data_IF_361045290400
#
_entry.id   IF_361045290400
#
_cell.length_a   1.000
_cell.length_b   1.000
_cell.length_c   1.000
_cell.angle_alpha   90.00
_cell.angle_beta   90.00
_cell.angle_gamma   90.00
#
_symmetry.space_group_name_H-M   'P 1'
#
loop_
_entity.id
_entity.type
_entity.pdbx_description
1 polymer ?
#
# COMPACT_ATOMS: atom_id res chain seq x y z
N UNK A 1 13.88 -19.47 -18.77
CA UNK A 1 12.67 -19.33 -17.59
C UNK A 1 12.90 -17.77 -17.43
N UNK A 2 11.95 -17.13 -17.69
CA UNK A 2 12.11 -15.57 -18.34
C UNK A 2 11.54 -14.80 -16.75
N UNK A 3 12.69 -14.17 -15.65
CA UNK A 3 12.35 -13.21 -15.14
C UNK A 3 10.76 -12.74 -15.39
N UNK A 4 10.01 -12.60 -16.26
CA UNK A 4 9.00 -11.88 -16.57
C UNK A 4 7.83 -12.56 -15.77
N UNK A 5 7.39 -13.73 -16.31
CA UNK A 5 6.48 -15.03 -15.53
C UNK A 5 6.36 -14.53 -14.26
N UNK A 6 7.59 -14.92 -13.49
CA UNK A 6 7.71 -14.90 -12.05
C UNK A 6 6.92 -13.27 -11.44
N UNK A 7 7.02 -11.81 -12.38
CA UNK A 7 6.16 -10.81 -11.34
C UNK A 7 4.93 -10.71 -12.00
N UNK A 8 4.77 -11.18 -13.51
CA UNK A 8 3.36 -11.37 -13.89
C UNK A 8 2.40 -12.30 -12.44
N UNK A 9 3.10 -13.23 -12.43
CA UNK A 9 2.23 -14.25 -11.64
C UNK A 9 2.45 -13.62 -9.91
N UNK A 10 3.09 -12.85 -9.70
CA UNK A 10 3.36 -12.13 -8.32
C UNK A 10 2.16 -11.11 -8.26
N UNK A 11 1.98 -10.59 -9.31
CA UNK A 11 1.06 -9.27 -9.99
C UNK A 11 -0.36 -9.90 -10.19
N UNK A 12 -0.71 -10.82 -10.56
CA UNK A 12 -2.29 -11.92 -10.47
C UNK A 12 -2.47 -12.06 -9.14
N UNK A 13 -1.65 -12.69 -8.37
CA UNK A 13 -1.50 -13.15 -6.97
C UNK A 13 -2.52 -12.06 -5.97
N UNK A 14 -1.32 -10.46 -6.29
CA UNK A 14 -1.44 -9.62 -5.62
C UNK A 14 -2.98 -8.68 -5.97
N UNK A 15 -3.24 -8.78 -7.25
CA UNK A 15 -4.81 -8.41 -7.54
C UNK A 15 -5.40 -9.31 -7.08
N UNK A 16 -5.15 -10.29 -6.69
CA UNK A 16 -6.29 -11.62 -6.24
C UNK A 16 -6.28 -11.52 -4.83
N UNK A 17 -5.38 -11.21 -4.36
CA UNK A 17 -5.16 -11.28 -2.76
C UNK A 17 -5.85 -9.76 -2.12
N UNK A 18 -5.88 -8.95 -2.76
CA UNK A 18 -6.04 -7.56 -2.25
C UNK A 18 -8.16 -7.14 -2.79
N UNK A 19 -8.05 -8.02 -3.95
CA UNK A 19 -9.80 -8.52 -4.19
C UNK A 19 -10.30 -8.52 -2.82
N UNK A 20 -9.69 -9.99 -2.55
CA UNK A 20 -10.35 -10.87 -1.52
C UNK A 20 -10.01 -9.87 0.03
N UNK A 21 -8.93 -9.32 -0.17
CA UNK A 21 -8.93 -8.15 1.21
C UNK A 21 -10.01 -7.53 1.39
N UNK A 22 -10.08 -6.81 0.25
CA UNK A 22 -11.05 -5.48 0.49
C UNK A 22 -12.71 -6.11 0.08
N UNK A 23 -12.92 -7.45 -0.27
CA UNK A 23 -14.29 -8.44 -0.19
C UNK A 23 -14.05 -8.20 1.25
N UNK A 24 -13.30 -8.83 2.17
CA UNK A 24 -13.04 -9.20 3.37
C UNK A 24 -13.23 -8.20 4.32
N UNK A 25 -12.47 -7.11 3.93
CA UNK A 25 -13.04 -5.72 5.14
C UNK A 25 -14.38 -5.13 4.62
N UNK A 26 -15.00 -5.33 3.89
CA UNK A 26 -16.09 -4.95 3.58
C UNK A 26 -17.71 -5.48 3.65
N UNK A 27 -17.08 -6.88 3.67
CA UNK A 27 -18.16 -8.12 3.86
C UNK A 27 -18.17 -8.74 5.58
N UNK A 28 -16.91 -8.27 6.38
CA UNK A 28 -16.83 -8.80 7.28
C UNK A 28 -16.64 -10.76 7.60
N UNK A 29 -16.37 -10.95 6.26
CA UNK A 29 -16.71 -12.71 6.05
C UNK A 29 -14.68 -13.06 6.09
N UNK A 30 -14.87 -13.95 6.96
CA UNK A 30 -13.20 -14.99 7.12
C UNK A 30 -12.28 -14.98 5.77
N UNK A 31 -11.52 -14.00 6.01
CA UNK A 31 -10.47 -13.96 4.39
C UNK A 31 -9.68 -15.76 4.03
N UNK A 32 -10.39 -15.95 3.27
CA UNK A 32 -9.13 -17.53 2.71
C UNK A 32 -7.96 -16.72 2.46
N UNK A 33 -6.69 -16.56 3.47
CA UNK A 33 -5.70 -15.85 3.17
C UNK A 33 -4.86 -17.11 2.80
N UNK A 34 -3.86 -17.05 1.69
CA UNK A 34 -2.88 -18.26 1.37
C UNK A 34 -2.21 -17.75 2.77
N UNK A 35 -1.12 -18.89 3.66
CA UNK A 35 -0.47 -18.47 4.90
C UNK A 35 0.55 -17.41 4.02
N UNK A 36 1.11 -17.73 2.79
CA UNK A 36 2.53 -17.36 2.38
C UNK A 36 2.11 -15.57 1.69
N UNK A 37 0.93 -15.41 1.64
CA UNK A 37 0.81 -14.29 0.94
C UNK A 37 0.42 -12.92 2.20
N UNK A 38 0.11 -13.24 3.35
CA UNK A 38 0.22 -12.60 4.89
C UNK A 38 1.05 -11.62 4.94
N UNK A 39 2.38 -11.79 4.59
CA UNK A 39 3.70 -11.02 4.70
C UNK A 39 3.72 -10.08 3.74
N UNK A 40 2.71 -10.10 2.85
CA UNK A 40 3.02 -9.19 1.79
C UNK A 40 1.72 -8.14 1.42
N UNK A 41 0.75 -7.98 2.82
CA UNK A 41 -0.66 -7.25 2.82
C UNK A 41 -0.20 -6.25 4.48
N UNK A 42 -0.78 -5.02 3.90
CA UNK A 42 -0.26 -3.98 5.17
C UNK A 42 -1.29 -3.18 5.42
N UNK A 43 -1.74 -2.96 6.06
CA UNK A 43 -2.69 -1.89 7.07
C UNK A 43 -2.48 -0.80 6.99
N UNK A 44 -2.82 0.17 6.65
CA UNK A 44 -2.38 2.09 6.34
C UNK A 44 -3.03 2.66 6.99
N UNK A 45 -4.59 1.97 7.16
CA UNK A 45 -5.79 2.89 8.00
C UNK A 45 -6.87 1.76 7.93
N UNK A 46 -7.99 2.32 9.14
CA UNK A 46 -9.10 0.94 9.44
C UNK A 46 -9.44 0.63 7.78
N UNK A 47 -9.69 2.40 6.90
CA UNK A 47 -10.38 1.39 5.26
C UNK A 47 -9.45 1.74 4.49
N UNK A 48 -8.33 1.35 4.57
CA UNK A 48 -6.96 1.53 3.48
C UNK A 48 -6.11 0.33 3.72
N UNK A 49 -6.24 -0.03 2.82
CA UNK A 49 -4.84 -1.12 2.84
C UNK A 49 -4.41 -1.37 1.23
N UNK A 50 -3.10 -1.79 1.81
CA UNK A 50 -2.22 -1.96 1.12
C UNK A 50 -1.25 -3.61 0.32
N UNK A 51 -0.93 -3.96 -0.97
CA UNK A 51 -0.12 -5.04 -0.79
C UNK A 51 1.39 -5.02 -1.57
N UNK A 52 2.40 -5.30 -1.28
CA UNK A 52 3.07 -5.46 -1.54
C UNK A 52 4.05 -6.01 -2.37
N UNK A 53 5.08 -5.90 -3.41
CA UNK A 53 5.88 -6.76 -4.11
C UNK A 53 7.18 -6.08 -4.02
N UNK A 54 8.47 -6.77 -4.27
CA UNK A 54 9.54 -6.31 -3.89
C UNK A 54 10.36 -6.34 -2.70
N UNK A 55 10.94 -5.44 -2.02
CA UNK A 55 11.87 -4.67 -1.17
C UNK A 55 11.03 -4.77 0.10
N UNK A 56 10.35 -5.74 0.77
CA UNK A 56 9.68 -5.47 1.89
C UNK A 56 10.21 -4.10 2.89
N UNK A 57 11.63 -4.06 3.30
CA UNK A 57 11.84 -3.40 3.78
C UNK A 57 11.63 -1.76 3.29
N UNK A 58 11.46 -1.72 1.99
CA UNK A 58 11.61 -0.39 1.80
C UNK A 58 9.93 -0.08 1.55
N UNK A 59 9.09 -1.34 1.23
CA UNK A 59 7.52 -1.06 1.47
C UNK A 59 7.52 -0.47 3.07
N UNK A 60 7.89 -1.73 4.09
CA UNK A 60 7.45 -0.80 5.38
C UNK A 60 7.36 0.72 6.06
N UNK A 61 9.10 1.35 5.41
CA UNK A 61 9.36 2.92 5.29
C UNK A 61 8.10 3.40 4.78
N UNK A 62 7.65 2.74 3.62
CA UNK A 62 6.52 3.99 2.79
C UNK A 62 5.19 3.64 3.19
N UNK A 63 4.84 2.50 4.03
CA UNK A 63 3.55 2.46 4.74
C UNK A 63 3.43 3.18 5.92
N UNK A 64 4.96 3.00 7.09
CA UNK A 64 4.76 3.68 8.20
C UNK A 64 4.86 5.50 7.91
N UNK A 65 5.40 5.69 7.04
CA UNK A 65 4.98 6.98 6.16
C UNK A 65 3.27 7.55 5.75
N UNK A 66 2.83 6.53 5.22
CA UNK A 66 1.59 6.70 4.53
C UNK A 66 0.52 6.66 6.34
N UNK A 67 0.88 5.63 7.12
CA UNK A 67 0.27 5.74 8.47
C UNK A 67 0.51 6.96 9.34
N UNK A 68 1.46 7.90 9.09
CA UNK A 68 1.78 8.69 9.67
C UNK A 68 0.79 10.12 9.70
N UNK A 69 0.87 10.27 7.69
CA UNK A 69 -0.08 11.28 6.96
C UNK A 69 -1.66 10.86 7.22
N UNK A 70 -2.10 9.70 7.24
CA UNK A 70 -3.20 9.54 7.33
C UNK A 70 -3.92 9.83 8.78
N UNK A 71 -3.41 9.42 9.62
CA UNK A 71 -3.09 10.26 11.33
C UNK A 71 -3.09 11.65 11.42
N UNK A 72 -2.29 12.40 10.82
CA UNK A 72 -1.84 13.73 10.78
C UNK A 72 -3.37 14.64 9.87
N UNK A 73 -3.67 13.56 8.70
CA UNK A 73 -4.95 14.16 7.83
C UNK A 73 -6.18 14.00 8.92
N UNK A 74 -6.19 13.01 9.44
CA UNK A 74 -7.49 12.93 10.29
C UNK A 74 -7.39 13.81 11.97
N UNK A 75 -5.90 14.02 12.35
CA UNK A 75 -5.92 15.43 13.50
C UNK A 75 -6.20 16.52 13.10
N UNK A 76 -5.86 16.71 11.70
CA UNK A 76 -5.92 18.53 11.05
C UNK A 76 -7.63 18.04 11.10
N UNK A 77 -8.19 17.69 10.14
CA UNK A 77 -9.33 18.12 9.21
C UNK A 77 -10.37 17.31 10.24
N UNK A 78 -10.55 16.18 10.89
CA UNK A 78 -11.36 15.23 11.61
C UNK A 78 -11.66 14.28 10.87
N UNK A 79 -11.28 14.23 9.97
CA UNK A 79 -11.89 13.09 8.77
C UNK A 79 -10.80 11.78 7.96
N UNK A 80 -11.35 11.05 8.13
CA UNK A 80 -10.49 9.56 7.33
C UNK A 80 -9.84 10.49 5.75
N UNK A 81 -8.62 10.02 5.70
CA UNK A 81 -7.86 10.56 4.06
C UNK A 81 -8.54 9.53 2.96
N UNK A 82 -8.67 9.57 2.17
CA UNK A 82 -9.28 9.64 1.23
C UNK A 82 -7.98 8.53 0.38
N UNK A 83 -8.30 7.54 -0.26
CA UNK A 83 -7.65 6.16 -0.88
C UNK A 83 -6.50 7.34 -1.92
N UNK A 84 -6.91 8.19 -2.72
CA UNK A 84 -6.52 8.93 -3.61
C UNK A 84 -5.64 9.60 -2.92
N UNK A 85 -5.79 10.63 -1.81
CA UNK A 85 -4.98 10.97 -0.85
C UNK A 85 -3.82 10.24 -0.33
N UNK A 86 -3.85 9.21 0.07
CA UNK A 86 -3.28 8.42 0.77
C UNK A 86 -1.77 8.43 -0.25
N UNK A 87 -2.61 7.54 -1.64
CA UNK A 87 -1.52 7.27 -2.35
C UNK A 87 -0.98 8.66 -2.97
N UNK A 88 -0.83 9.33 -3.17
CA UNK A 88 -0.54 10.62 -3.55
C UNK A 88 0.50 10.89 -2.43
N UNK A 89 0.65 10.82 -0.94
CA UNK A 89 0.89 10.98 -0.01
C UNK A 89 2.84 9.52 -0.18
N UNK A 90 2.01 8.78 -0.53
CA UNK A 90 3.34 7.98 -0.82
C UNK A 90 4.03 7.80 -1.92
N UNK A 91 3.20 8.04 -3.08
CA UNK A 91 3.94 8.65 -4.62
C UNK A 91 5.07 9.47 -3.97
N UNK A 92 4.68 10.93 -3.33
CA UNK A 92 5.16 11.87 -2.90
C UNK A 92 6.72 11.45 -2.32
N UNK A 93 6.30 10.51 -0.93
CA UNK A 93 7.92 10.42 -0.72
C UNK A 93 8.60 9.27 -1.25
N UNK A 94 7.88 8.32 -2.55
CA UNK A 94 8.65 7.25 -3.14
C UNK A 94 9.54 8.33 -4.37
N UNK A 95 9.08 9.18 -4.54
CA UNK A 95 9.55 10.34 -5.88
C UNK A 95 10.68 11.08 -5.55
N UNK A 96 10.55 11.73 -4.00
CA UNK A 96 11.67 12.23 -3.40
C UNK A 96 13.35 11.23 -3.18
N UNK A 97 13.51 10.80 -4.32
CA UNK A 97 15.09 10.22 -4.74
C UNK A 97 15.77 11.36 -5.12
N UNK A 98 16.89 11.75 -4.82
CA UNK A 98 17.85 12.80 -5.28
C UNK A 98 17.58 14.15 -4.92
N UNK A 99 16.09 14.47 -4.06
CA UNK A 99 16.35 16.18 -3.70
C UNK A 99 16.48 16.17 -2.63
N UNK A 100 17.79 16.95 -2.53
CA UNK A 100 18.19 17.57 -0.53
C UNK A 100 19.19 17.10 -0.61
N UNK A 101 20.25 18.07 0.25
CA UNK A 101 21.79 17.73 0.62
C UNK A 101 21.92 16.79 2.15
N UNK A 102 20.55 16.55 2.69
CA UNK A 102 20.68 15.74 4.35
C UNK A 102 19.90 14.83 4.47
N UNK A 103 19.23 13.99 3.90
CA UNK A 103 18.59 13.09 3.63
C UNK A 103 18.59 12.22 2.48
N UNK A 104 19.20 12.27 1.51
CA UNK A 104 18.78 11.59 -0.11
C UNK A 104 18.82 10.28 0.43
N UNK A 105 18.03 9.47 0.32
CA UNK A 105 18.22 8.12 -0.31
C UNK A 105 19.05 8.09 -1.20
N UNK A 106 20.28 6.99 -0.99
CA UNK A 106 20.99 6.91 -2.40
C UNK A 106 20.45 5.93 -3.61
N UNK A 107 19.33 4.97 -3.40
CA UNK A 107 18.33 5.07 -4.45
C UNK A 107 17.01 4.86 -4.35
N UNK A 108 15.77 4.43 -5.43
CA UNK A 108 14.72 4.81 -5.32
C UNK A 108 14.59 3.46 -4.70
N UNK A 109 12.84 3.20 -4.42
CA UNK A 109 12.49 2.67 -4.02
C UNK A 109 12.06 1.31 -4.65
N UNK A 110 12.82 -0.20 -4.05
CA UNK A 110 12.48 -1.33 -4.98
C UNK A 110 11.01 -2.13 -4.64
N UNK A 111 10.46 -1.29 -4.48
CA UNK A 111 8.93 -2.07 -3.78
C UNK A 111 7.87 -1.20 -5.00
N UNK A 112 6.79 -2.45 -5.28
CA UNK A 112 5.57 -1.67 -6.44
C UNK A 112 4.32 -1.86 -4.89
N UNK A 113 4.14 -0.97 -4.38
CA UNK A 113 2.56 -0.91 -3.92
C UNK A 113 1.39 -1.02 -4.90
N UNK A 114 0.14 -1.93 -4.35
CA UNK A 114 -0.89 -1.64 -4.84
C UNK A 114 -1.87 -1.44 -3.84
N UNK A 115 -2.55 -0.54 -3.54
CA UNK A 115 -3.09 0.38 -2.75
C UNK A 115 -4.78 0.48 -2.55
N UNK A 116 -5.34 -0.43 -1.49
CA UNK A 116 -7.01 -0.57 -1.77
C UNK A 116 -7.50 0.05 -0.67
N UNK A 117 -8.48 0.65 -0.96
CA UNK A 117 -9.91 0.83 0.62
C UNK A 117 -10.75 1.52 -0.36
N UNK A 118 -11.70 1.56 0.79
CA UNK A 118 -13.02 2.17 0.53
C UNK A 118 -13.58 3.41 1.20
N UNK A 119 -13.25 4.42 0.42
CA UNK A 119 -13.66 5.46 0.95
C UNK A 119 -15.12 5.83 0.53
N UNK A 120 -15.42 7.79 1.17
CA UNK A 120 -16.88 8.15 0.62
C UNK A 120 -17.69 7.77 -0.76
N UNK A 121 -16.39 7.58 -1.78
CA UNK A 121 -16.74 7.72 -3.01
C UNK A 121 -16.83 6.16 -3.79
N UNK A 122 -16.56 5.27 -2.56
CA UNK A 122 -16.89 4.06 -2.79
C UNK A 122 -15.29 3.44 -2.89
N UNK A 123 -15.06 1.81 -3.66
CA UNK A 123 -13.99 1.10 -3.25
C UNK A 123 -13.15 1.51 -4.51
N UNK A 124 -11.77 1.92 -3.94
CA UNK A 124 -10.54 2.82 -4.98
C UNK A 124 -9.27 1.63 -4.56
N UNK A 125 -8.65 1.00 -5.74
CA UNK A 125 -7.55 0.35 -5.93
C UNK A 125 -6.67 1.36 -6.60
#
# INVERSE_FOLDING_TARGET
>A
MCLGCHNIFVLIILLHVMSNFVKSKITNLPSIQEPSSVEKIMEIDEHVGCAMSGLIADARTLVEHARVETQNHRFSYGEPMTVESTTQAICDLALRFGEGEEESMSRPFGVSLLIAGHDENGPSL
#
